data_IF_437505524264
#
_entry.id   IF_437505524264
#
_cell.length_a   1.000
_cell.length_b   1.000
_cell.length_c   1.000
_cell.angle_alpha   90.00
_cell.angle_beta   90.00
_cell.angle_gamma   90.00
#
_symmetry.space_group_name_H-M   'P 1'
#
loop_
_entity.id
_entity.type
_entity.pdbx_description
1 polymer ?
#
# COMPACT_ATOMS: atom_id res chain seq x y z
N UNK A 1 40.92 24.65 11.83
CA UNK A 1 40.74 23.60 12.52
C UNK A 1 38.93 23.98 12.36
N UNK A 2 38.10 22.53 12.73
CA UNK A 2 37.32 21.95 13.10
C UNK A 2 35.87 22.08 11.56
N UNK A 3 35.65 20.49 11.48
CA UNK A 3 34.76 20.01 10.82
C UNK A 3 33.52 20.41 11.53
N UNK A 4 32.50 20.50 11.21
CA UNK A 4 30.97 20.57 11.28
C UNK A 4 30.00 19.86 10.73
N UNK A 5 30.06 18.80 11.41
CA UNK A 5 28.76 17.54 10.63
C UNK A 5 27.17 18.25 11.10
N UNK A 6 26.70 18.70 10.63
CA UNK A 6 24.88 18.30 10.07
C UNK A 6 24.39 17.50 10.16
N UNK A 7 24.14 16.45 11.13
CA UNK A 7 22.68 15.11 11.10
C UNK A 7 21.42 16.48 10.89
N UNK A 8 21.19 15.65 9.90
CA UNK A 8 19.78 16.53 9.09
C UNK A 8 18.41 15.29 10.28
N UNK A 9 18.04 15.90 10.98
CA UNK A 9 16.80 15.35 11.56
C UNK A 9 15.64 16.22 10.86
N UNK A 10 14.64 14.93 10.59
CA UNK A 10 13.55 15.66 9.76
C UNK A 10 12.40 16.74 10.37
N UNK A 11 12.80 17.71 9.39
CA UNK A 11 11.91 18.36 9.01
C UNK A 11 12.51 19.63 7.76
N UNK A 12 12.11 19.07 6.87
CA UNK A 12 13.32 19.78 5.63
C UNK A 12 12.74 19.50 4.37
N UNK A 13 11.12 19.85 3.94
CA UNK A 13 10.71 20.58 2.71
C UNK A 13 9.27 21.36 2.89
N UNK A 14 9.37 22.67 3.35
CA UNK A 14 8.29 23.42 3.85
C UNK A 14 8.94 24.68 2.87
N UNK A 15 10.14 24.68 2.19
CA UNK A 15 10.58 26.53 2.12
C UNK A 15 9.93 26.51 0.65
N UNK A 16 9.57 25.59 -0.31
CA UNK A 16 9.85 26.17 -1.97
C UNK A 16 8.36 26.64 -2.84
N UNK A 17 7.40 27.21 -1.81
CA UNK A 17 6.52 28.06 -2.63
C UNK A 17 5.67 29.26 -1.54
N UNK A 18 6.94 29.58 -1.04
CA UNK A 18 6.48 31.61 -1.03
C UNK A 18 7.34 32.16 -2.30
N UNK A 19 6.66 32.38 -2.96
CA UNK A 19 7.44 32.60 -4.79
C UNK A 19 6.02 32.92 -5.65
N UNK A 20 5.13 33.55 -5.77
CA UNK A 20 4.42 34.50 -6.65
C UNK A 20 3.04 34.46 -5.97
N UNK A 21 2.99 35.47 -4.54
CA UNK A 21 2.02 36.63 -4.27
C UNK A 21 2.28 37.75 -5.14
N UNK A 22 1.03 38.56 -5.84
CA UNK A 22 1.50 39.80 -6.82
C UNK A 22 1.41 39.01 -8.46
N UNK A 23 0.27 39.65 -9.35
CA UNK A 23 0.05 40.06 -10.36
C UNK A 23 -0.88 38.83 -10.50
N UNK A 24 -1.97 39.00 -10.71
CA UNK A 24 -2.96 40.09 -11.89
C UNK A 24 -3.59 39.04 -12.96
N UNK A 25 -5.26 39.14 -13.02
CA UNK A 25 -5.79 38.62 -13.77
C UNK A 25 -5.59 37.83 -15.24
N UNK A 26 -5.61 36.48 -14.82
CA UNK A 26 -5.90 35.76 -15.92
C UNK A 26 -5.55 34.28 -15.28
N UNK A 27 -6.29 33.22 -14.74
CA UNK A 27 -5.21 32.05 -13.88
C UNK A 27 -6.38 30.73 -13.73
N UNK A 28 -7.52 30.32 -14.89
CA UNK A 28 -7.77 29.34 -14.42
C UNK A 28 -7.44 28.08 -14.76
N UNK A 29 -6.19 28.24 -15.52
CA UNK A 29 -4.90 27.06 -15.87
C UNK A 29 -4.43 26.67 -14.48
N UNK A 30 -3.68 27.98 -13.30
CA UNK A 30 -2.75 27.84 -12.57
C UNK A 30 -3.56 26.83 -11.09
N UNK A 31 -4.98 27.11 -11.48
CA UNK A 31 -5.99 26.29 -9.88
C UNK A 31 -5.79 24.59 -10.64
N UNK A 32 -5.52 24.47 -11.66
CA UNK A 32 -6.17 22.77 -12.31
C UNK A 32 -4.60 22.45 -11.81
N UNK A 33 -3.42 22.93 -12.37
CA UNK A 33 -2.46 22.79 -11.89
C UNK A 33 -1.68 22.27 -9.84
N UNK A 34 -2.25 23.42 -9.65
CA UNK A 34 -1.89 23.16 -8.01
C UNK A 34 -2.71 22.39 -7.46
N UNK A 35 -4.60 22.18 -7.86
CA UNK A 35 -5.09 21.22 -7.40
C UNK A 35 -4.51 19.64 -7.74
N UNK A 36 -3.78 19.63 -8.91
CA UNK A 36 -3.44 18.19 -9.83
C UNK A 36 -1.99 17.55 -9.16
N UNK A 37 -1.63 18.72 -8.22
CA UNK A 37 -0.31 18.68 -7.50
C UNK A 37 -0.46 18.42 -5.86
N UNK A 38 -1.72 19.02 -5.17
CA UNK A 38 -2.19 18.92 -3.84
C UNK A 38 -2.65 17.48 -4.06
N UNK A 39 -3.82 16.94 -5.13
CA UNK A 39 -4.45 15.80 -5.50
C UNK A 39 -3.27 14.77 -5.39
N UNK A 40 -1.79 14.90 -6.38
CA UNK A 40 -1.15 13.84 -6.54
C UNK A 40 -0.20 13.68 -5.07
N UNK A 41 -0.33 14.78 -4.37
CA UNK A 41 0.65 14.62 -2.80
C UNK A 41 -0.09 14.18 -2.34
N UNK A 42 -1.44 14.75 -2.15
CA UNK A 42 -2.96 13.61 -0.76
C UNK A 42 -3.15 12.57 -1.52
N UNK A 43 -2.76 12.02 -2.75
CA UNK A 43 -2.56 10.83 -3.35
C UNK A 43 -1.75 9.71 -2.48
N UNK A 44 -0.65 10.50 -2.50
CA UNK A 44 0.96 10.30 -1.83
C UNK A 44 1.02 9.81 -0.62
N UNK A 45 0.48 10.62 0.07
CA UNK A 45 0.21 11.23 1.74
C UNK A 45 -0.90 10.33 2.35
N UNK A 46 -2.12 10.02 2.19
CA UNK A 46 -2.92 9.58 2.47
C UNK A 46 -2.78 8.18 3.12
N UNK A 47 -1.98 6.91 2.00
CA UNK A 47 -1.98 5.90 1.90
C UNK A 47 -1.13 5.59 3.77
N UNK A 48 -0.35 6.94 3.93
CA UNK A 48 0.42 6.69 5.15
C UNK A 48 -0.20 7.76 6.77
N UNK A 49 -1.70 7.78 6.45
CA UNK A 49 -2.85 8.25 7.46
C UNK A 49 -3.79 7.04 7.89
N UNK A 50 -3.93 6.76 6.65
CA UNK A 50 -5.07 5.71 6.55
C UNK A 50 -4.99 3.89 7.13
N UNK A 51 -3.63 3.41 7.51
CA UNK A 51 -3.24 2.39 7.99
C UNK A 51 -3.72 1.14 6.60
N UNK A 52 -3.64 -0.35 7.08
CA UNK A 52 -4.04 -1.04 5.61
C UNK A 52 -5.25 -0.96 4.72
N UNK A 53 -6.03 0.21 5.66
CA UNK A 53 -7.42 0.13 5.10
C UNK A 53 -6.97 1.57 3.17
N UNK A 54 -6.25 1.65 3.45
CA UNK A 54 -6.14 3.24 2.56
C UNK A 54 -5.04 2.67 1.58
N UNK A 55 -4.50 1.05 1.83
CA UNK A 55 -3.44 0.87 -0.07
C UNK A 55 -4.54 0.38 -0.43
N UNK A 56 -4.27 0.83 -1.99
CA UNK A 56 -4.80 -0.13 -2.95
C UNK A 56 -4.55 -1.27 -3.21
N UNK A 57 -3.27 -2.38 -2.52
CA UNK A 57 -3.10 -3.82 -2.78
C UNK A 57 -4.11 -4.27 -1.82
N UNK A 58 -4.78 -3.66 -0.97
CA UNK A 58 -5.57 -4.64 0.15
C UNK A 58 -7.27 -4.44 -0.49
N UNK A 59 -7.44 -3.63 -1.63
CA UNK A 59 -8.86 -3.66 -2.25
C UNK A 59 -8.83 -4.77 -2.93
N UNK A 60 -9.99 -5.36 -2.93
CA UNK A 60 -10.67 -6.43 -3.76
C UNK A 60 -10.62 -6.72 -5.00
N UNK A 61 -10.74 -5.58 -5.64
CA UNK A 61 -11.64 -4.75 -6.97
C UNK A 61 -9.79 -4.12 -7.82
N UNK A 62 -8.84 -4.21 -7.03
CA UNK A 62 -7.70 -3.44 -7.81
C UNK A 62 -7.44 -3.57 -8.89
N UNK A 63 -7.25 -5.43 -9.38
CA UNK A 63 -6.95 -5.80 -10.64
C UNK A 63 -8.11 -5.14 -11.83
N UNK A 64 -9.49 -5.47 -11.39
CA UNK A 64 -10.41 -4.81 -12.25
C UNK A 64 -9.80 -3.04 -12.63
N UNK A 65 -9.45 -2.62 -11.41
CA UNK A 65 -9.56 -0.96 -11.18
C UNK A 65 -8.31 -0.53 -12.80
N UNK A 66 -7.26 -1.93 -11.93
CA UNK A 66 -6.07 -1.39 -12.80
C UNK A 66 -6.35 -2.08 -14.20
N UNK A 67 -7.13 -3.04 -14.52
CA UNK A 67 -7.57 -3.56 -16.08
C UNK A 67 -8.27 -2.56 -16.99
N UNK A 68 -8.88 -1.78 -16.09
CA UNK A 68 -9.58 -0.75 -17.29
C UNK A 68 -9.10 0.28 -17.50
N UNK A 69 -8.09 0.62 -16.62
CA UNK A 69 -7.09 1.69 -17.07
C UNK A 69 -5.65 1.22 -17.96
N UNK A 70 -4.80 0.08 -17.69
CA UNK A 70 -3.97 -0.34 -18.30
C UNK A 70 -4.42 -0.77 -19.45
N UNK A 71 -4.19 -0.59 -21.02
CA UNK A 71 -4.23 -1.17 -22.52
C UNK A 71 -3.69 -2.07 -22.65
N UNK A 72 -2.77 -2.50 -21.63
CA UNK A 72 -1.69 -3.28 -22.22
C UNK A 72 -1.78 -5.15 -20.75
N UNK A 73 -1.39 -5.92 -21.67
CA UNK A 73 -1.58 -7.23 -20.68
C UNK A 73 -0.82 -7.09 -19.18
N UNK A 74 -1.69 -7.36 -18.00
CA UNK A 74 -1.24 -7.14 -16.66
C UNK A 74 -1.16 -8.16 -15.98
N UNK A 75 0.25 -8.63 -15.47
CA UNK A 75 1.21 -9.68 -15.15
C UNK A 75 0.34 -10.14 -13.90
N UNK A 76 -0.53 -11.21 -13.92
CA UNK A 76 -1.55 -10.98 -12.53
C UNK A 76 -1.53 -12.78 -12.21
N UNK A 77 -1.39 -13.07 -10.93
CA UNK A 77 -1.73 -14.75 -10.03
C UNK A 77 -2.86 -15.54 -10.87
N UNK A 78 -2.41 -16.66 -10.75
CA UNK A 78 -3.23 -17.66 -11.29
C UNK A 78 -4.13 -17.60 -9.64
N UNK A 79 -5.45 -17.81 -10.09
CA UNK A 79 -6.64 -17.97 -9.02
C UNK A 79 -6.07 -19.12 -7.79
N UNK A 80 -5.50 -20.56 -8.57
CA UNK A 80 -5.40 -21.45 -7.55
C UNK A 80 -4.02 -21.00 -6.53
N UNK A 81 -3.14 -20.11 -7.32
CA UNK A 81 -1.70 -19.60 -6.56
C UNK A 81 -2.22 -18.74 -5.51
N UNK A 82 -3.14 -17.68 -5.89
CA UNK A 82 -3.59 -16.76 -4.94
C UNK A 82 -4.77 -17.39 -3.77
N UNK A 83 -5.18 -18.47 -4.00
CA UNK A 83 -6.15 -18.95 -2.88
C UNK A 83 -5.10 -19.89 -1.99
N UNK A 84 -3.88 -20.31 -2.82
CA UNK A 84 -2.50 -20.98 -1.89
C UNK A 84 -1.72 -20.18 -1.05
N UNK A 85 -1.69 -19.12 -1.53
CA UNK A 85 -1.08 -18.01 -0.62
C UNK A 85 -2.42 -17.11 0.69
N UNK A 86 -3.17 -17.17 0.02
CA UNK A 86 -4.51 -17.23 1.56
C UNK A 86 -4.70 -18.31 2.30
N UNK A 87 -4.52 -19.61 1.57
CA UNK A 87 -4.54 -20.87 2.85
C UNK A 87 -3.10 -20.47 3.85
N UNK A 88 -1.79 -20.05 3.08
CA UNK A 88 -0.64 -19.91 4.05
C UNK A 88 -1.55 -18.60 5.01
N UNK A 89 -1.47 -17.51 4.80
CA UNK A 89 -2.20 -17.00 6.10
C UNK A 89 -2.52 -17.17 6.66
N UNK A 90 -4.12 -17.59 6.35
CA UNK A 90 -4.69 -18.41 7.43
C UNK A 90 -4.32 -19.25 8.53
N UNK A 91 -3.23 -20.35 7.90
CA UNK A 91 -2.64 -21.31 8.78
C UNK A 91 -1.72 -20.27 9.49
N UNK A 92 -1.39 -19.27 9.36
CA UNK A 92 0.14 -18.66 10.08
C UNK A 92 -1.13 -18.03 11.46
N UNK A 93 -2.35 -17.72 11.38
CA UNK A 93 -3.21 -17.81 12.90
C UNK A 93 -3.91 -18.72 13.27
N UNK A 94 -3.25 -18.87 14.34
CA UNK A 94 -3.23 -20.27 15.06
C UNK A 94 -4.23 -20.06 16.61
N UNK A 95 -4.49 -20.93 17.31
CA UNK A 95 -5.58 -20.57 18.79
C UNK A 95 -4.28 -20.14 19.45
N UNK A 96 -4.95 -19.45 20.97
CA UNK A 96 -4.44 -18.97 21.64
C UNK A 96 -2.93 -19.95 22.54
N UNK A 97 -3.73 -21.29 22.63
CA UNK A 97 -2.99 -22.12 23.31
C UNK A 97 -2.57 -22.94 21.92
N UNK A 98 -1.81 -22.90 20.96
CA UNK A 98 -0.67 -22.87 20.51
C UNK A 98 0.16 -22.42 20.41
N UNK A 99 0.65 -21.15 20.85
CA UNK A 99 1.97 -20.22 21.15
C UNK A 99 1.54 -18.80 20.40
N UNK A 100 0.45 -18.57 19.77
CA UNK A 100 0.08 -17.25 19.23
C UNK A 100 0.42 -17.61 17.91
N UNK A 101 0.03 -16.48 17.04
CA UNK A 101 0.09 -16.21 15.60
C UNK A 101 1.85 -16.59 14.67
N UNK A 102 1.90 -16.89 13.49
CA UNK A 102 2.82 -16.87 13.38
C UNK A 102 3.22 -15.73 12.40
N UNK A 103 3.76 -14.87 12.61
CA UNK A 103 3.58 -12.87 12.15
C UNK A 103 4.31 -13.28 10.80
N UNK A 104 5.72 -14.32 10.89
CA UNK A 104 6.70 -14.36 9.83
C UNK A 104 6.10 -14.94 8.68
N UNK A 105 5.26 -16.09 8.98
CA UNK A 105 4.86 -16.80 7.79
C UNK A 105 3.78 -16.22 6.76
N UNK A 106 2.79 -15.23 7.62
CA UNK A 106 2.04 -13.92 6.88
C UNK A 106 2.92 -13.24 5.95
N UNK A 107 4.50 -12.26 6.40
CA UNK A 107 5.08 -11.39 6.06
C UNK A 107 5.68 -12.42 4.99
N UNK A 108 6.32 -13.79 5.24
CA UNK A 108 6.83 -14.73 3.80
C UNK A 108 6.18 -14.52 2.82
N UNK A 109 4.73 -14.56 2.83
CA UNK A 109 3.62 -14.68 1.78
C UNK A 109 3.65 -12.79 1.07
N UNK A 110 3.37 -11.99 1.99
CA UNK A 110 3.78 -10.43 1.19
C UNK A 110 5.06 -10.44 0.43
N UNK A 111 6.00 -11.17 0.78
CA UNK A 111 7.33 -10.87 0.40
C UNK A 111 7.10 -11.24 -0.62
N UNK A 112 7.05 -12.78 -1.12
CA UNK A 112 6.93 -13.21 -2.20
C UNK A 112 6.14 -12.52 -3.67
N UNK A 113 4.84 -12.43 -3.12
CA UNK A 113 4.20 -11.36 -4.10
C UNK A 113 5.01 -10.21 -5.20
N UNK A 114 4.78 -10.12 -6.02
CA UNK A 114 5.77 -9.15 -7.29
C UNK A 114 5.35 -7.54 -7.03
N UNK A 115 4.03 -7.50 -6.70
CA UNK A 115 3.60 -6.26 -7.00
C UNK A 115 2.13 -6.01 -6.22
N UNK A 116 1.42 -4.95 -6.46
CA UNK A 116 0.10 -4.54 -5.22
C UNK A 116 -0.73 -5.55 -6.16
N UNK A 117 -0.88 -5.74 -7.19
CA UNK A 117 -1.80 -6.20 -8.13
C UNK A 117 -1.93 -7.72 -7.59
N UNK A 118 -0.95 -8.62 -7.36
CA UNK A 118 -0.80 -9.91 -6.67
C UNK A 118 -1.27 -9.70 -4.99
N UNK A 119 -1.13 -8.84 -4.61
CA UNK A 119 -1.81 -8.63 -3.06
C UNK A 119 -3.14 -8.44 -3.29
N UNK A 120 -3.64 -7.61 -4.04
CA UNK A 120 -5.09 -7.44 -3.95
C UNK A 120 -5.52 -9.06 -4.96
N UNK A 121 -5.35 -9.86 -4.89
CA UNK A 121 -5.67 -10.95 -5.57
C UNK A 121 -5.51 -11.93 -4.40
N UNK A 122 -4.63 -11.86 -3.38
CA UNK A 122 -4.67 -13.03 -2.64
C UNK A 122 -5.31 -12.28 -1.27
N UNK A 123 -5.64 -11.19 -1.39
CA UNK A 123 -6.59 -10.55 -0.27
C UNK A 123 -8.33 -10.91 -0.72
N UNK A 124 -8.34 -10.96 -2.22
CA UNK A 124 -9.85 -11.39 -2.60
C UNK A 124 -10.23 -12.83 -2.31
N UNK A 125 -8.97 -13.60 -2.67
CA UNK A 125 -9.19 -15.12 -2.75
C UNK A 125 -9.20 -15.32 -0.71
N UNK A 126 -8.58 -14.55 -0.26
CA UNK A 126 -8.99 -14.95 1.03
C UNK A 126 -10.63 -14.81 1.87
N UNK A 127 -11.13 -13.48 0.87
CA UNK A 127 -12.29 -13.19 1.25
C UNK A 127 -13.17 -14.33 0.78
N UNK A 128 -12.79 -14.32 -0.37
CA UNK A 128 -13.73 -15.36 -0.76
C UNK A 128 -13.78 -17.23 -0.10
N UNK A 129 -12.58 -17.60 0.03
CA UNK A 129 -12.43 -18.28 0.81
C UNK A 129 -13.01 -18.56 2.34
N UNK A 130 -12.79 -17.34 2.78
CA UNK A 130 -12.98 -17.41 4.33
C UNK A 130 -14.47 -16.95 4.68
N UNK A 131 -14.73 -16.46 3.61
CA UNK A 131 -15.98 -15.02 3.76
C UNK A 131 -15.49 -14.03 4.94
N UNK A 132 -13.90 -13.45 4.85
CA UNK A 132 -14.20 -12.79 6.08
C UNK A 132 -12.77 -11.80 5.46
N UNK A 133 -12.71 -10.49 5.25
CA UNK A 133 -12.19 -9.35 5.31
C UNK A 133 -10.42 -9.09 5.87
N UNK A 134 -9.24 -9.80 5.01
CA UNK A 134 -7.96 -9.78 5.27
C UNK A 134 -8.04 -8.57 6.19
N UNK A 135 -8.12 -7.34 5.73
CA UNK A 135 -7.93 -6.49 6.89
C UNK A 135 -8.54 -6.28 7.77
N UNK A 136 -9.57 -6.39 8.37
CA UNK A 136 -10.22 -6.80 9.25
C UNK A 136 -9.73 -8.15 10.46
N UNK A 137 -8.96 -9.24 10.07
CA UNK A 137 -8.47 -9.92 10.57
C UNK A 137 -6.64 -9.68 10.77
N UNK A 138 -6.10 -8.80 9.90
CA UNK A 138 -4.83 -8.48 10.58
C UNK A 138 -4.82 -7.22 11.29
N UNK A 139 -6.03 -6.18 11.38
CA UNK A 139 -5.89 -5.60 12.62
C UNK A 139 -6.45 -6.32 13.72
N UNK A 140 -7.21 -7.38 13.86
CA UNK A 140 -8.20 -7.98 14.67
C UNK A 140 -6.55 -9.02 15.68
N UNK A 141 -5.91 -9.34 14.83
CA UNK A 141 -4.99 -10.65 14.87
C UNK A 141 -3.56 -9.77 15.10
N UNK A 142 -3.20 -8.97 14.37
CA UNK A 142 -1.63 -8.13 14.66
C UNK A 142 -1.91 -6.78 15.43
N UNK A 143 -0.90 -6.53 16.34
CA UNK A 143 -0.50 -5.14 16.76
C UNK A 143 -0.02 -4.21 15.68
N UNK A 144 0.22 -3.31 16.41
CA UNK A 144 0.52 -1.45 15.10
C UNK A 144 1.63 -1.97 14.80
N UNK A 145 2.85 -2.42 15.20
CA UNK A 145 4.45 -2.87 14.74
C UNK A 145 4.41 -4.13 13.48
N UNK A 146 3.59 -4.73 13.72
CA UNK A 146 3.37 -6.00 12.93
C UNK A 146 2.69 -5.57 11.65
N UNK A 147 1.38 -4.75 11.68
CA UNK A 147 0.48 -4.02 10.83
C UNK A 147 1.79 -3.15 10.16
N UNK A 148 2.58 -2.39 10.89
CA UNK A 148 3.49 -1.60 9.80
C UNK A 148 4.38 -2.08 9.41
N UNK A 149 4.67 -3.76 9.85
CA UNK A 149 5.53 -4.19 8.74
C UNK A 149 5.20 -5.17 7.70
N UNK A 150 3.62 -5.21 7.58
CA UNK A 150 2.94 -5.51 6.05
C UNK A 150 2.87 -4.79 5.68
N UNK A 151 2.72 -3.10 5.80
CA UNK A 151 2.51 -2.13 4.92
C UNK A 151 4.21 -1.67 4.67
N UNK A 152 5.36 -1.71 5.37
CA UNK A 152 6.48 -1.82 4.62
C UNK A 152 6.54 -2.79 3.72
N UNK A 153 6.59 -3.66 3.78
CA UNK A 153 6.68 -4.75 2.54
C UNK A 153 5.76 -5.05 1.27
N UNK A 154 4.46 -4.08 1.69
CA UNK A 154 3.81 -3.67 0.13
C UNK A 154 4.18 -2.81 -0.26
N UNK A 155 4.65 -1.45 0.50
CA UNK A 155 4.83 -0.31 -0.42
C UNK A 155 5.81 -0.28 -0.58
N UNK A 156 7.01 -1.20 -0.72
CA UNK A 156 8.04 -1.29 -1.61
C UNK A 156 7.63 -2.01 -3.08
N UNK A 157 6.38 -2.30 -2.95
CA UNK A 157 6.10 -3.08 -4.24
C UNK A 157 5.50 -2.48 -5.69
N UNK A 158 5.90 -2.48 -6.68
CA UNK A 158 5.26 -1.80 -7.90
C UNK A 158 4.13 -1.67 -7.82
N UNK A 159 3.12 -1.21 -8.24
CA UNK A 159 1.68 -0.91 -8.59
C UNK A 159 0.70 -2.25 -9.46
N UNK A 160 1.54 -2.42 -10.30
CA UNK A 160 1.34 -3.43 -11.51
C UNK A 160 2.80 -3.90 -12.40
N UNK A 161 2.52 -4.92 -13.16
CA UNK A 161 3.27 -5.32 -13.90
C UNK A 161 2.65 -5.65 -15.04
N UNK A 162 3.68 -5.30 -16.31
CA UNK A 162 2.92 -5.94 -17.37
C UNK A 162 3.67 -6.80 -18.57
N UNK A 163 3.27 -7.78 -19.16
CA UNK A 163 3.72 -8.55 -20.27
C UNK A 163 4.28 -7.85 -21.40
#
# INVERSE_FOLDING_TARGET
MKKNILIISGAGVVVLLIGSVIIGRRTKKRERLTSKLLSALSARIEPIKSGIGGQNAFDIHYLDKVSQVVGGRILALKESTATHYANQIKSSFKAWYQGGDDEQKVYGVFRQLKDKVQVSQVVKAYQEEYSKNLIDVLKDRFGKEEIKTVLDIVNTKPNYRTA
#
